data_IF_185667032088
#
_entry.id   IF_185667032088
#
_cell.length_a   1.000
_cell.length_b   1.000
_cell.length_c   1.000
_cell.angle_alpha   90.00
_cell.angle_beta   90.00
_cell.angle_gamma   90.00
#
_symmetry.space_group_name_H-M   'P 1'
#
loop_
_entity.id
_entity.type
_entity.pdbx_description
1 polymer ?
#
# COMPACT_ATOMS: atom_id res chain seq x y z
N UNK A 1 47.30 25.24 -39.68
CA UNK A 1 46.50 25.79 -38.97
C UNK A 1 45.25 25.43 -39.10
N UNK A 2 44.57 24.59 -38.97
CA UNK A 2 44.01 23.67 -38.09
C UNK A 2 43.06 24.58 -37.26
N UNK A 3 41.57 24.36 -37.88
CA UNK A 3 40.49 24.08 -36.40
C UNK A 3 39.71 23.73 -36.97
N UNK A 4 39.60 22.04 -37.12
CA UNK A 4 38.18 21.17 -37.22
C UNK A 4 37.49 21.55 -35.95
N UNK A 5 36.55 22.27 -36.07
CA UNK A 5 35.27 22.18 -35.02
C UNK A 5 34.27 21.06 -35.05
N UNK A 6 34.76 19.78 -33.70
CA UNK A 6 33.68 18.56 -33.92
C UNK A 6 32.72 19.18 -32.79
N UNK A 7 31.81 19.49 -33.28
CA UNK A 7 30.17 19.39 -32.46
C UNK A 7 29.44 17.94 -32.10
N UNK A 8 29.74 17.65 -30.69
CA UNK A 8 29.46 17.10 -30.12
C UNK A 8 28.22 16.52 -29.90
N UNK A 9 27.53 15.84 -30.88
CA UNK A 9 26.11 15.92 -30.54
C UNK A 9 25.60 15.23 -29.42
N UNK A 10 25.40 15.28 -27.99
CA UNK A 10 24.56 14.98 -27.15
C UNK A 10 23.53 14.04 -27.64
N UNK A 11 23.63 12.61 -28.29
CA UNK A 11 22.10 11.93 -28.02
C UNK A 11 21.93 11.67 -26.10
N UNK A 12 20.91 12.68 -26.20
CA UNK A 12 20.59 12.47 -25.10
C UNK A 12 19.72 11.37 -24.88
N UNK A 13 19.91 10.36 -24.97
CA UNK A 13 18.88 8.92 -24.49
C UNK A 13 17.77 9.56 -23.66
N UNK A 14 16.76 9.87 -24.35
CA UNK A 14 15.19 10.08 -23.69
C UNK A 14 14.95 8.59 -23.62
N UNK A 15 15.36 8.07 -22.40
CA UNK A 15 14.67 7.18 -21.92
C UNK A 15 13.20 7.63 -21.57
N UNK A 16 12.40 7.62 -22.32
CA UNK A 16 11.31 7.65 -22.17
C UNK A 16 10.52 6.47 -21.42
N UNK A 17 10.73 7.16 -20.20
CA UNK A 17 9.89 6.25 -19.13
C UNK A 17 8.82 5.49 -19.90
N UNK A 18 9.01 4.00 -20.25
CA UNK A 18 7.90 3.46 -20.60
C UNK A 18 6.69 3.95 -19.91
N UNK A 19 5.24 4.07 -19.71
CA UNK A 19 4.41 4.16 -18.50
C UNK A 19 4.14 2.97 -17.87
N UNK A 20 5.61 2.63 -16.95
CA UNK A 20 5.15 1.65 -16.07
C UNK A 20 4.25 0.72 -15.91
N UNK A 21 4.20 -0.43 -16.32
CA UNK A 21 3.13 -1.52 -15.53
C UNK A 21 2.19 -1.25 -14.96
N UNK A 22 1.05 -0.29 -15.43
CA UNK A 22 0.16 0.34 -14.87
C UNK A 22 -0.24 -0.11 -13.60
N UNK A 23 0.43 0.74 -12.56
CA UNK A 23 0.27 0.49 -10.98
C UNK A 23 -1.11 0.12 -10.89
N UNK A 24 -1.10 -1.09 -10.45
CA UNK A 24 -3.07 -1.25 -10.16
C UNK A 24 -3.50 -0.79 -9.69
N UNK A 25 -4.46 0.12 -9.37
CA UNK A 25 -5.31 1.15 -8.15
C UNK A 25 -5.35 -0.05 -7.15
N UNK A 26 -5.08 0.72 -5.90
CA UNK A 26 -5.43 0.20 -4.94
C UNK A 26 -7.23 0.21 -4.62
N UNK A 27 -7.65 -0.67 -4.85
CA UNK A 27 -9.18 -1.05 -4.07
C UNK A 27 -8.91 -0.09 -3.11
N UNK A 28 -10.61 0.83 -2.75
CA UNK A 28 -10.71 2.01 -2.30
C UNK A 28 -11.28 1.41 -0.99
N UNK A 29 -11.16 1.82 0.44
CA UNK A 29 -11.47 1.39 1.37
C UNK A 29 -11.94 2.42 2.51
N UNK A 30 -13.34 2.83 2.58
CA UNK A 30 -13.55 3.85 3.15
C UNK A 30 -13.37 4.42 4.55
N UNK A 31 -12.97 5.48 5.03
CA UNK A 31 -12.51 6.09 5.95
C UNK A 31 -13.63 5.83 7.18
N UNK A 32 -13.38 5.95 8.08
CA UNK A 32 -14.32 5.57 9.07
C UNK A 32 -13.97 4.38 10.03
N UNK A 33 -15.36 4.35 11.23
CA UNK A 33 -15.24 3.52 12.50
C UNK A 33 -15.62 2.00 12.11
N UNK A 34 -14.42 0.96 12.11
CA UNK A 34 -14.83 -0.57 12.23
C UNK A 34 -14.44 -1.33 13.29
N UNK A 35 -15.29 -2.71 13.35
CA UNK A 35 -15.10 -2.92 14.00
C UNK A 35 -14.21 -4.54 13.51
N UNK A 36 -12.37 -4.72 14.47
CA UNK A 36 -12.05 -5.60 14.08
C UNK A 36 -12.11 -6.90 14.57
N UNK A 37 -12.22 -8.37 13.79
CA UNK A 37 -12.56 -9.34 14.40
C UNK A 37 -11.32 -10.26 14.33
N UNK A 38 -10.92 -10.72 15.30
CA UNK A 38 -9.83 -11.93 14.72
C UNK A 38 -10.53 -13.35 14.63
N UNK A 39 -9.60 -13.93 14.65
CA UNK A 39 -9.99 -15.90 14.05
C UNK A 39 -10.24 -16.37 15.32
N UNK A 40 -9.95 -16.03 16.62
CA UNK A 40 -10.17 -16.38 17.91
C UNK A 40 -11.50 -15.93 18.20
N UNK A 41 -12.26 -15.00 17.53
CA UNK A 41 -13.62 -14.54 18.24
C UNK A 41 -13.29 -13.03 18.97
N UNK A 42 -12.44 -12.73 19.29
CA UNK A 42 -12.03 -11.51 19.86
C UNK A 42 -12.46 -10.34 18.76
N UNK A 43 -13.55 -9.40 19.51
CA UNK A 43 -13.22 -8.00 18.49
C UNK A 43 -12.74 -6.93 19.05
N UNK A 44 -12.27 -5.58 18.44
CA UNK A 44 -11.58 -4.52 18.92
C UNK A 44 -11.90 -3.30 17.98
N UNK A 45 -12.38 -2.36 18.45
CA UNK A 45 -13.16 -1.35 17.85
C UNK A 45 -11.80 -0.30 17.26
N UNK A 46 -11.94 -0.36 16.07
CA UNK A 46 -10.56 0.18 15.75
C UNK A 46 -11.46 1.34 14.61
N UNK A 47 -10.26 2.50 13.91
CA UNK A 47 -10.61 3.50 12.83
C UNK A 47 -9.73 3.32 11.22
N UNK A 48 -9.96 3.54 10.03
CA UNK A 48 -9.41 3.38 9.10
C UNK A 48 -9.31 4.31 8.27
N UNK A 49 -8.23 4.93 8.62
CA UNK A 49 -7.75 6.59 7.92
C UNK A 49 -6.61 6.57 6.73
N UNK A 50 -6.55 7.14 5.42
CA UNK A 50 -5.91 7.72 4.60
C UNK A 50 -4.74 8.85 5.17
N UNK A 51 -4.05 8.80 6.02
CA UNK A 51 -3.04 9.36 6.62
C UNK A 51 -1.73 9.09 6.68
N UNK A 52 -1.15 8.11 6.29
CA UNK A 52 0.34 7.57 6.25
C UNK A 52 0.69 7.40 4.90
N UNK A 53 0.32 8.58 3.79
CA UNK A 53 1.20 9.14 2.29
C UNK A 53 0.15 8.13 1.63
N UNK A 54 0.81 8.58 -0.04
CA UNK A 54 0.18 7.89 -0.73
C UNK A 54 0.42 6.56 -0.77
N UNK A 55 -0.88 5.76 -1.54
CA UNK A 55 -0.86 4.52 -1.36
C UNK A 55 -1.13 3.77 -0.22
N UNK A 56 -0.96 3.81 0.89
CA UNK A 56 -1.55 4.03 2.59
C UNK A 56 -2.41 4.59 2.62
N UNK A 57 -2.91 3.35 3.82
CA UNK A 57 -3.92 3.54 4.40
C UNK A 57 -3.56 3.01 5.68
N UNK A 58 -4.02 3.54 7.44
CA UNK A 58 -3.64 2.80 8.52
C UNK A 58 -5.31 2.10 9.31
N UNK A 59 -4.89 1.32 10.46
CA UNK A 59 -5.83 0.94 11.31
C UNK A 59 -5.53 1.27 12.38
N UNK A 60 -5.87 2.21 13.13
CA UNK A 60 -5.66 2.55 14.17
C UNK A 60 -6.30 2.26 15.50
N UNK A 61 -6.07 1.15 16.21
CA UNK A 61 -6.98 0.75 17.59
C UNK A 61 -6.43 2.07 19.09
N UNK A 62 -7.09 1.28 19.72
CA UNK A 62 -6.89 2.09 21.23
C UNK A 62 -5.05 2.17 21.39
N UNK A 63 -4.47 1.33 21.08
CA UNK A 63 -2.75 1.52 21.51
C UNK A 63 -2.15 0.93 20.78
N UNK A 64 -2.29 0.34 19.32
CA UNK A 64 -1.83 -0.08 18.10
C UNK A 64 -2.86 1.22 17.28
N UNK A 65 -1.22 0.77 16.43
CA UNK A 65 -1.79 1.37 14.59
C UNK A 65 -0.90 0.76 13.70
N UNK A 66 -1.40 0.44 12.71
CA UNK A 66 -1.44 -0.74 11.16
C UNK A 66 -0.81 0.20 10.55
N UNK A 67 0.29 0.30 9.74
CA UNK A 67 -0.03 1.49 8.55
C UNK A 67 0.01 0.06 7.19
N UNK A 68 -1.12 0.13 6.12
CA UNK A 68 -1.04 -0.88 5.09
C UNK A 68 -0.56 -0.33 3.95
N UNK A 69 0.80 -0.74 3.21
CA UNK A 69 1.21 -0.05 2.22
C UNK A 69 0.54 -1.01 1.25
N UNK A 70 -0.30 -0.64 -0.19
CA UNK A 70 -0.10 -1.19 -1.55
C UNK A 70 0.67 -1.37 -2.17
N UNK A 71 1.23 -2.78 -2.57
CA UNK A 71 1.96 -3.51 -3.03
C UNK A 71 2.19 -3.78 -4.63
N UNK A 72 2.82 -3.83 -5.25
CA UNK A 72 2.88 -3.66 -6.99
C UNK A 72 2.14 -5.39 -7.62
N UNK A 73 2.20 -6.21 -6.28
CA UNK A 73 1.51 -7.31 -6.24
C UNK A 73 -0.23 -7.49 -6.15
N UNK A 74 -0.49 -6.20 -5.91
CA UNK A 74 -2.00 -6.17 -5.69
C UNK A 74 -2.07 -6.54 -4.43
N UNK A 75 -1.54 -6.35 -3.20
CA UNK A 75 -1.77 -6.51 -1.61
C UNK A 75 -1.56 -5.38 -1.03
N UNK A 76 -2.19 -5.03 -0.14
CA UNK A 76 -1.88 -4.53 0.96
C UNK A 76 -1.10 -5.09 1.65
N UNK A 77 -0.15 -4.49 2.44
CA UNK A 77 0.76 -5.19 3.70
C UNK A 77 1.73 -4.03 4.57
N UNK A 78 1.18 -4.52 5.87
CA UNK A 78 1.76 -3.66 7.15
C UNK A 78 2.71 -4.64 7.82
N UNK A 79 3.61 -4.29 8.65
CA UNK A 79 4.25 -4.50 9.91
C UNK A 79 3.74 -5.66 10.94
N UNK A 80 3.63 -6.48 11.53
CA UNK A 80 4.86 -7.41 10.98
C UNK A 80 4.66 -8.78 9.83
N UNK A 81 4.19 -8.35 9.08
CA UNK A 81 4.11 -9.50 7.77
C UNK A 81 2.08 -9.57 7.89
N UNK A 82 1.40 -8.75 8.29
CA UNK A 82 -0.23 -8.73 8.22
C UNK A 82 -0.28 -7.95 6.39
N UNK A 83 -1.37 -8.93 5.50
CA UNK A 83 -1.39 -8.80 4.47
C UNK A 83 -2.95 -9.02 4.43
N UNK A 84 -3.28 -8.21 3.12
CA UNK A 84 -5.12 -8.89 2.64
C UNK A 84 -4.84 -8.05 1.09
N UNK A 85 -5.81 -8.49 0.46
CA UNK A 85 -5.80 -7.88 -0.76
C UNK A 85 -7.20 -7.17 -0.91
N UNK A 86 -7.87 -6.91 -0.44
CA UNK A 86 -9.63 -6.26 -0.74
C UNK A 86 -9.27 -5.39 0.52
N UNK A 87 -8.33 -5.12 1.82
CA UNK A 87 -8.65 -4.35 2.61
C UNK A 87 -9.21 -4.67 4.02
N UNK A 88 -10.16 -6.00 3.75
CA UNK A 88 -11.26 -6.12 4.85
C UNK A 88 -10.66 -7.62 5.57
N UNK A 89 -10.42 -8.66 4.85
CA UNK A 89 -10.50 -9.84 5.24
C UNK A 89 -8.47 -9.65 5.25
N UNK A 90 -7.92 -9.72 6.63
CA UNK A 90 -6.57 -9.88 7.07
C UNK A 90 -5.85 -11.63 7.22
N UNK A 91 -4.33 -10.99 7.13
CA UNK A 91 -3.94 -12.69 6.85
C UNK A 91 -2.94 -12.20 7.95
N UNK A 92 -2.81 -12.85 9.35
CA UNK A 92 -1.64 -12.73 9.77
C UNK A 92 -0.50 -13.39 9.60
N UNK A 93 0.91 -13.36 9.84
CA UNK A 93 2.39 -14.24 9.34
C UNK A 93 1.43 -15.36 9.85
N UNK A 94 1.10 -15.50 11.57
CA UNK A 94 0.55 -17.12 11.67
C UNK A 94 -0.22 -17.72 11.48
N UNK A 95 -0.77 -17.35 10.21
CA UNK A 95 -2.13 -18.01 9.55
C UNK A 95 -3.45 -17.57 10.02
N UNK A 96 -3.43 -16.80 11.20
CA UNK A 96 -4.78 -16.34 11.67
C UNK A 96 -5.93 -15.36 10.61
N UNK A 97 -7.03 -16.01 10.48
CA UNK A 97 -7.29 -14.83 9.60
C UNK A 97 -7.76 -13.61 10.60
N UNK A 98 -8.37 -12.60 10.19
CA UNK A 98 -9.27 -11.21 10.99
C UNK A 98 -10.23 -10.85 10.11
N UNK A 99 -10.96 -9.64 10.39
CA UNK A 99 -12.02 -9.35 9.47
C UNK A 99 -12.49 -7.70 10.36
N UNK A 100 -11.83 -6.79 8.78
CA UNK A 100 -13.02 -5.46 9.59
C UNK A 100 -14.28 -5.32 8.65
N UNK A 101 -15.22 -5.21 9.77
CA UNK A 101 -17.13 -4.73 9.20
C UNK A 101 -16.92 -3.54 9.60
N UNK A 102 -17.84 -2.83 8.83
CA UNK A 102 -18.01 -1.89 9.65
C UNK A 102 -18.81 -1.07 10.99
N UNK A 103 -18.65 -0.40 11.76
CA UNK A 103 -19.02 -0.46 13.54
C UNK A 103 -20.38 0.46 13.63
#
# INVERSE_FOLDING_TARGET
MNKSMIAATCVAAALALAPGAGAQTPPPIAPGNYIYTHGDGASIPVTVAYDCGPDCYSVSGADDRYEFRWQPQGIWVAAPGIWTADGFDWTHPRGTPGRLTPA
#
